data_IF_542050855779
#
_entry.id   IF_542050855779
#
_cell.length_a   1.000
_cell.length_b   1.000
_cell.length_c   1.000
_cell.angle_alpha   90.00
_cell.angle_beta   90.00
_cell.angle_gamma   90.00
#
_symmetry.space_group_name_H-M   'P 1'
#
loop_
_entity.id
_entity.type
_entity.pdbx_description
1 polymer ?
#
# COMPACT_ATOMS: atom_id res chain seq x y z
N UNK A 1 9.26 -17.23 0.50
CA UNK A 1 7.88 -16.49 0.26
C UNK A 1 6.96 -16.93 0.61
N UNK A 2 6.55 -16.28 1.67
CA UNK A 2 5.30 -17.34 2.76
C UNK A 2 3.91 -16.74 1.85
N UNK A 3 3.04 -17.82 1.99
CA UNK A 3 2.05 -17.23 1.38
C UNK A 3 1.05 -16.19 2.10
N UNK A 4 1.14 -15.88 3.21
CA UNK A 4 0.75 -15.13 3.69
C UNK A 4 1.34 -13.65 3.83
N UNK A 5 2.22 -13.30 2.87
CA UNK A 5 3.28 -12.18 2.69
C UNK A 5 2.53 -12.04 0.95
N UNK A 6 1.98 -12.88 0.21
CA UNK A 6 1.60 -13.07 -1.39
C UNK A 6 0.50 -12.52 -0.84
N UNK A 7 -0.67 -12.75 -0.03
CA UNK A 7 -1.82 -12.37 0.26
C UNK A 7 -2.14 -10.99 0.81
N UNK A 8 -1.05 -10.62 1.43
CA UNK A 8 -0.91 -9.20 1.94
C UNK A 8 -0.83 -8.02 0.84
N UNK A 9 0.56 -9.04 -0.39
CA UNK A 9 1.03 -8.17 -1.61
C UNK A 9 -0.22 -8.10 -2.42
N UNK A 10 -0.91 -8.65 -2.62
CA UNK A 10 -1.79 -8.98 -3.51
C UNK A 10 -3.24 -7.92 -2.93
N UNK A 11 -3.76 -7.54 -1.85
CA UNK A 11 -4.45 -6.65 -1.19
C UNK A 11 -4.12 -5.30 -1.25
N UNK A 12 -2.43 -5.22 -1.03
CA UNK A 12 -2.21 -3.45 -0.81
C UNK A 12 -1.86 -3.28 -2.49
N UNK A 13 -1.68 -4.05 -4.00
CA UNK A 13 -1.61 -3.90 -5.05
C UNK A 13 -3.10 -3.11 -5.35
N UNK A 14 -4.33 -4.05 -4.73
CA UNK A 14 -5.70 -3.79 -5.08
C UNK A 14 -6.04 -2.24 -4.28
N UNK A 15 -5.58 -2.16 -3.09
CA UNK A 15 -6.09 -0.66 -2.36
C UNK A 15 -4.80 0.43 -3.20
N UNK A 16 -3.93 0.23 -3.77
CA UNK A 16 -3.17 1.11 -4.62
C UNK A 16 -3.75 1.28 -6.32
N UNK A 17 -3.97 0.32 -6.43
CA UNK A 17 -4.29 0.16 -8.32
C UNK A 17 -5.49 0.43 -8.75
N UNK A 18 -6.30 -0.03 -7.72
CA UNK A 18 -8.09 -0.01 -8.01
C UNK A 18 -8.53 1.20 -8.26
N UNK A 19 -9.78 0.80 -8.49
CA UNK A 19 -10.62 2.57 -9.40
C UNK A 19 -10.82 3.11 -7.90
N UNK A 20 -11.09 2.25 -6.94
CA UNK A 20 -11.71 3.02 -5.58
C UNK A 20 -10.63 4.20 -4.77
N UNK A 21 -11.04 5.62 -5.24
CA UNK A 21 -9.79 6.48 -5.40
C UNK A 21 -10.02 6.94 -3.46
N UNK A 22 -10.89 6.97 -2.39
CA UNK A 22 -10.99 7.19 -1.43
C UNK A 22 -10.14 6.19 -0.68
N UNK A 23 -10.25 5.16 -0.75
CA UNK A 23 -9.11 4.42 0.52
C UNK A 23 -7.96 4.62 -0.24
N UNK A 24 -7.60 4.91 -1.29
CA UNK A 24 -5.90 4.79 -1.65
C UNK A 24 -5.57 6.49 -1.46
N UNK A 25 -6.58 7.34 -1.64
CA UNK A 25 -6.60 8.74 -0.55
C UNK A 25 -5.93 8.28 0.69
N UNK A 26 -6.60 7.87 1.94
CA UNK A 26 -6.48 7.55 3.04
C UNK A 26 -5.48 6.78 3.35
N UNK A 27 -5.11 5.84 2.63
CA UNK A 27 -3.53 4.87 2.95
C UNK A 27 -2.43 5.79 2.26
N UNK A 28 -2.00 7.01 0.99
CA UNK A 28 -1.06 7.80 0.78
C UNK A 28 -1.34 8.59 2.14
N UNK A 29 -2.34 9.03 2.60
CA UNK A 29 -2.18 10.46 3.63
C UNK A 29 -1.41 10.06 5.15
N UNK A 30 -1.75 8.36 5.33
CA UNK A 30 -1.46 7.83 6.79
C UNK A 30 0.07 7.27 6.41
N UNK A 31 0.39 7.31 5.55
CA UNK A 31 1.60 6.53 4.95
C UNK A 31 3.22 7.64 4.42
N UNK A 32 2.41 9.04 3.84
CA UNK A 32 3.20 9.72 3.39
C UNK A 32 4.33 10.36 4.14
N UNK A 33 4.29 10.82 5.46
CA UNK A 33 5.22 11.37 6.65
C UNK A 33 5.96 10.34 7.30
N UNK A 34 5.79 8.88 6.95
CA UNK A 34 6.40 7.80 7.39
C UNK A 34 7.58 7.41 6.30
N UNK A 35 7.36 8.33 5.13
CA UNK A 35 8.37 7.21 4.20
C UNK A 35 10.02 8.51 4.32
N UNK A 36 10.72 8.23 4.94
CA UNK A 36 11.54 8.37 5.79
C UNK A 36 12.88 8.38 4.81
N UNK A 37 12.76 6.95 4.21
CA UNK A 37 13.70 6.15 3.58
C UNK A 37 13.69 5.05 2.25
N UNK A 38 13.29 5.84 1.27
CA UNK A 38 13.20 4.95 0.18
C UNK A 38 13.90 4.67 -0.53
N UNK A 39 15.35 5.50 -0.40
CA UNK A 39 16.23 5.65 -1.86
C UNK A 39 17.80 4.96 -1.02
N UNK A 40 17.36 3.95 0.63
CA UNK A 40 18.90 4.20 0.71
C UNK A 40 19.06 2.22 0.67
#
# INVERSE_FOLDING_TARGET
MNIEDAAKADALFTLLMGDEVPPRRQFIEDNALNVQFLDV
#
